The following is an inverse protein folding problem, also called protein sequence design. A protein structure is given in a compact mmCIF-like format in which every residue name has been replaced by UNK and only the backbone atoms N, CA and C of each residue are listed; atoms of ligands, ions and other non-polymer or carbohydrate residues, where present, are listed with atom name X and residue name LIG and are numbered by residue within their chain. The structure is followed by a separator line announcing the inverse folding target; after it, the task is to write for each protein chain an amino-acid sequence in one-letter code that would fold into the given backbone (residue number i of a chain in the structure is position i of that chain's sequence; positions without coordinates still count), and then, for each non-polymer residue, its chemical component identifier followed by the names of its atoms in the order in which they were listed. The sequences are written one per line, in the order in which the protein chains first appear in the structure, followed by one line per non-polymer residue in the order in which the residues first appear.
data_IF_051832264372
#
_entry.id   IF_051832264372
#
_cell.length_a   1.000
_cell.length_b   1.000
_cell.length_c   1.000
_cell.angle_alpha   90.00
_cell.angle_beta   90.00
_cell.angle_gamma   90.00
#
_symmetry.space_group_name_H-M   'P 1'
#
loop_
_entity.id
_entity.type
_entity.pdbx_description
1 polymer ?
#
# COMPACT_ATOMS: atom_id res chain seq x y z
N UNK A 1 -47.19 40.48 31.89
CA UNK A 1 -46.98 39.11 31.44
C UNK A 1 -45.81 39.00 32.09
N UNK A 2 -45.74 37.61 32.52
CA UNK A 2 -45.05 36.62 33.12
C UNK A 2 -43.49 36.75 32.43
N UNK A 3 -42.11 36.69 32.74
CA UNK A 3 -40.50 36.64 32.12
C UNK A 3 -40.95 34.57 31.35
N UNK A 4 -41.73 34.21 31.81
CA UNK A 4 -42.04 32.69 31.46
C UNK A 4 -42.52 32.61 30.33
N UNK A 5 -43.39 33.29 29.58
CA UNK A 5 -44.76 33.74 28.88
C UNK A 5 -43.47 33.48 27.61
N UNK A 6 -42.63 34.75 27.84
CA UNK A 6 -41.72 35.22 26.86
C UNK A 6 -40.53 34.16 26.60
N UNK A 7 -40.02 33.76 27.61
CA UNK A 7 -39.11 32.62 27.46
C UNK A 7 -39.71 31.97 26.21
N UNK A 8 -40.86 30.98 26.38
CA UNK A 8 -41.57 30.02 25.55
C UNK A 8 -41.80 30.39 24.35
N UNK A 9 -42.06 32.07 24.18
CA UNK A 9 -41.97 32.52 22.55
C UNK A 9 -41.24 32.50 22.26
N UNK A 10 -39.94 32.87 22.64
CA UNK A 10 -38.79 33.07 22.53
C UNK A 10 -38.30 31.71 21.89
N UNK A 11 -38.19 30.68 22.60
CA UNK A 11 -38.10 29.30 22.18
C UNK A 11 -38.91 28.72 20.99
N UNK A 12 -40.09 28.76 20.94
CA UNK A 12 -40.52 27.97 19.99
C UNK A 12 -40.59 29.44 18.33
N UNK A 13 -40.17 30.45 18.60
CA UNK A 13 -39.39 31.28 17.40
C UNK A 13 -38.32 30.37 17.05
N UNK A 14 -36.97 30.49 17.96
CA UNK A 14 -35.98 29.45 17.23
C UNK A 14 -35.83 28.30 16.73
N UNK A 15 -36.90 27.35 17.46
CA UNK A 15 -37.27 26.37 17.04
C UNK A 15 -37.86 26.28 15.33
N UNK A 16 -38.80 26.84 15.46
CA UNK A 16 -39.40 27.59 14.17
C UNK A 16 -38.31 27.72 13.08
N UNK A 17 -37.33 29.19 13.17
CA UNK A 17 -36.39 29.21 12.51
C UNK A 17 -35.72 28.26 11.89
N UNK A 18 -35.27 27.21 13.33
CA UNK A 18 -34.17 26.26 12.65
C UNK A 18 -34.63 25.36 12.05
N UNK A 19 -35.63 24.58 12.08
CA UNK A 19 -36.45 23.53 11.72
C UNK A 19 -37.09 24.29 10.21
N UNK A 20 -37.15 25.49 9.79
CA UNK A 20 -37.28 26.25 8.38
C UNK A 20 -35.85 26.26 7.69
N UNK A 21 -35.16 26.51 8.61
CA UNK A 21 -33.43 26.54 7.97
C UNK A 21 -32.54 25.13 7.44
N UNK A 22 -33.24 23.71 8.30
CA UNK A 22 -32.95 22.88 8.02
C UNK A 22 -33.98 22.21 6.35
N UNK A 23 -35.21 22.47 6.68
CA UNK A 23 -36.34 22.73 6.03
C UNK A 23 -35.66 22.91 4.22
N UNK A 24 -34.96 23.74 4.36
CA UNK A 24 -34.71 24.93 3.28
C UNK A 24 -33.54 24.08 2.48
N UNK A 25 -32.39 23.80 3.60
CA UNK A 25 -31.13 23.23 3.64
C UNK A 25 -31.14 21.71 2.67
N UNK A 26 -31.80 20.55 3.16
CA UNK A 26 -32.85 19.77 2.85
C UNK A 26 -33.03 19.64 1.66
N UNK A 27 -33.87 20.62 1.41
CA UNK A 27 -34.13 20.48 -0.20
C UNK A 27 -33.49 21.22 -1.03
N UNK A 28 -32.58 21.82 -1.05
CA UNK A 28 -31.01 23.10 -1.20
C UNK A 28 -30.63 21.45 -2.16
N UNK A 29 -30.10 20.52 -1.49
CA UNK A 29 -29.20 19.21 -1.18
C UNK A 29 -30.39 18.27 -2.26
N UNK A 30 -31.24 18.01 -2.64
CA UNK A 30 -32.12 17.10 -2.61
C UNK A 30 -32.20 17.71 -4.35
N UNK A 31 -32.26 18.59 -4.53
CA UNK A 31 -31.97 19.76 -5.96
C UNK A 31 -30.46 19.10 -6.42
N UNK A 32 -29.65 19.37 -5.88
CA UNK A 32 -27.82 19.50 -5.80
C UNK A 32 -27.66 17.44 -6.36
N UNK A 33 -28.38 17.20 -5.69
CA UNK A 33 -28.30 15.84 -6.12
C UNK A 33 -28.93 15.39 -7.25
N UNK A 34 -29.70 15.46 -7.26
CA UNK A 34 -30.85 15.40 -8.28
C UNK A 34 -30.34 16.42 -10.23
N UNK A 35 -29.73 17.24 -9.90
CA UNK A 35 -28.43 17.51 -11.00
C UNK A 35 -27.32 16.86 -11.21
N UNK A 36 -26.66 16.62 -10.45
CA UNK A 36 -25.46 15.49 -10.22
C UNK A 36 -25.56 14.06 -10.95
N UNK A 37 -27.34 14.07 -10.33
CA UNK A 37 -27.47 12.44 -11.31
C UNK A 37 -27.57 12.47 -12.70
N UNK A 38 -27.94 14.29 -13.35
CA UNK A 38 -28.60 14.04 -14.33
C UNK A 38 -27.13 14.59 -15.30
N UNK A 39 -26.39 15.35 -14.53
CA UNK A 39 -24.79 15.62 -14.89
C UNK A 39 -23.65 14.31 -15.56
N UNK A 40 -24.22 13.43 -14.48
CA UNK A 40 -23.67 11.45 -14.23
C UNK A 40 -24.22 10.62 -15.22
N UNK A 41 -25.38 11.02 -15.47
CA UNK A 41 -26.21 10.20 -16.81
C UNK A 41 -25.57 10.65 -17.63
N UNK A 42 -25.59 12.21 -18.17
CA UNK A 42 -25.04 12.56 -19.55
C UNK A 42 -23.53 12.23 -19.68
N UNK A 43 -22.94 12.48 -18.85
CA UNK A 43 -21.48 12.28 -19.18
C UNK A 43 -21.69 10.68 -19.32
N UNK A 44 -22.10 9.42 -18.74
CA UNK A 44 -21.70 8.20 -18.71
C UNK A 44 -22.31 7.80 -20.25
N UNK A 45 -23.61 8.42 -20.58
CA UNK A 45 -23.87 8.27 -21.82
C UNK A 45 -22.92 8.81 -23.27
N UNK A 46 -21.93 10.23 -22.95
CA UNK A 46 -21.52 10.31 -23.96
C UNK A 46 -20.19 9.79 -23.98
N UNK A 47 -19.58 8.95 -22.27
CA UNK A 47 -18.44 8.13 -22.06
C UNK A 47 -18.33 6.97 -23.23
N UNK A 48 -19.96 5.95 -23.54
CA UNK A 48 -20.09 5.21 -23.93
C UNK A 48 -20.71 4.99 -25.51
N UNK A 49 -20.61 6.35 -26.34
CA UNK A 49 -20.26 6.31 -27.57
C UNK A 49 -18.68 6.84 -28.32
N UNK A 50 -18.00 7.34 -26.86
CA UNK A 50 -16.36 7.68 -27.40
C UNK A 50 -15.72 6.33 -26.91
N UNK A 51 -15.68 5.66 -25.96
CA UNK A 51 -15.54 4.41 -25.45
C UNK A 51 -15.16 3.32 -25.86
N UNK A 52 -16.08 3.21 -27.78
CA UNK A 52 -16.40 1.84 -28.38
C UNK A 52 -14.61 1.19 -28.29
N UNK A 53 -13.89 0.82 -27.51
CA UNK A 53 -12.87 -0.44 -27.96
C UNK A 53 -13.30 -1.43 -29.08
N UNK A 54 -12.51 -1.51 -30.23
CA UNK A 54 -12.40 -2.60 -31.04
C UNK A 54 -13.03 -3.98 -30.23
N UNK A 55 -14.02 -4.58 -30.91
CA UNK A 55 -14.24 -5.83 -30.77
C UNK A 55 -12.85 -6.92 -30.50
N UNK A 56 -13.07 -7.76 -29.44
CA UNK A 56 -11.95 -8.47 -29.68
C UNK A 56 -12.26 -9.81 -30.76
N UNK A 57 -11.05 -10.14 -31.47
CA UNK A 57 -11.69 -11.21 -32.39
C UNK A 57 -12.45 -12.44 -31.82
N UNK A 58 -13.09 -12.83 -32.39
CA UNK A 58 -14.31 -14.24 -31.59
C UNK A 58 -13.21 -15.19 -32.42
N UNK A 59 -12.87 -15.68 -31.68
CA UNK A 59 -12.59 -17.71 -31.75
C UNK A 59 -13.64 -18.34 -31.12
N UNK A 60 -13.51 -19.48 -31.85
CA UNK A 60 -14.74 -20.50 -31.20
C UNK A 60 -14.41 -20.55 -29.94
N UNK A 61 -15.47 -21.05 -29.32
CA UNK A 61 -15.62 -21.09 -27.95
C UNK A 61 -14.83 -22.70 -27.41
N UNK A 62 -14.96 -23.80 -28.41
CA UNK A 62 -14.67 -24.63 -28.29
C UNK A 62 -13.12 -24.94 -28.28
N UNK A 63 -12.20 -24.21 -29.71
CA UNK A 63 -10.51 -24.04 -29.22
C UNK A 63 -10.43 -22.76 -28.36
N UNK A 64 -11.16 -21.96 -27.80
CA UNK A 64 -10.61 -21.54 -26.61
C UNK A 64 -10.19 -22.33 -25.19
N UNK A 65 -11.63 -23.17 -25.41
CA UNK A 65 -11.73 -24.49 -24.30
C UNK A 65 -10.40 -25.31 -24.18
N UNK A 66 -9.80 -25.66 -25.53
CA UNK A 66 -9.18 -26.46 -25.49
C UNK A 66 -7.83 -26.37 -25.30
N UNK A 67 -7.13 -24.64 -25.66
CA UNK A 67 -6.19 -23.75 -25.66
C UNK A 67 -6.09 -23.99 -23.84
N UNK A 68 -7.02 -23.68 -22.88
CA UNK A 68 -7.40 -23.64 -21.58
C UNK A 68 -6.80 -24.55 -21.04
N UNK A 69 -7.44 -25.62 -21.55
CA UNK A 69 -7.29 -27.37 -20.77
C UNK A 69 -5.93 -27.91 -21.44
N UNK A 70 -5.39 -27.38 -22.19
CA UNK A 70 -3.83 -27.94 -22.54
C UNK A 70 -2.79 -26.93 -21.76
N UNK A 71 -2.95 -25.71 -21.59
CA UNK A 71 -2.32 -25.13 -20.99
C UNK A 71 -2.65 -25.27 -19.32
N UNK A 72 -3.60 -25.46 -18.91
CA UNK A 72 -3.64 -25.58 -17.49
C UNK A 72 -2.57 -27.38 -17.35
N UNK A 73 -2.37 -28.43 -17.95
CA UNK A 73 -2.11 -29.56 -18.29
C UNK A 73 -0.74 -29.34 -18.27
N UNK A 74 -0.15 -28.49 -19.35
CA UNK A 74 1.26 -28.38 -19.41
C UNK A 74 1.86 -27.65 -18.12
N UNK A 75 1.06 -26.76 -17.41
CA UNK A 75 1.38 -25.67 -15.96
C UNK A 75 1.40 -26.82 -15.07
N UNK A 76 0.39 -28.10 -14.94
CA UNK A 76 0.49 -28.96 -13.88
C UNK A 76 1.54 -29.80 -14.29
N UNK A 77 1.97 -30.00 -15.28
CA UNK A 77 3.27 -31.40 -15.33
C UNK A 77 3.92 -29.74 -14.79
N UNK A 78 4.33 -28.94 -15.34
CA UNK A 78 5.82 -28.14 -14.88
C UNK A 78 5.98 -28.53 -13.44
N UNK A 79 4.99 -28.01 -12.69
CA UNK A 79 4.60 -28.07 -11.56
C UNK A 79 5.07 -29.21 -10.65
N UNK A 80 4.44 -30.15 -11.24
CA UNK A 80 5.04 -31.41 -10.68
C UNK A 80 6.56 -32.00 -10.97
N UNK A 81 7.13 -31.23 -11.78
CA UNK A 81 8.66 -31.59 -12.08
C UNK A 81 9.74 -30.37 -10.95
N UNK A 82 9.09 -29.29 -11.08
CA UNK A 82 9.51 -28.13 -9.84
C UNK A 82 9.92 -28.82 -8.56
N UNK A 83 8.44 -29.29 -8.29
CA UNK A 83 7.93 -30.19 -7.01
C UNK A 83 8.82 -31.91 -6.91
N UNK A 84 8.90 -32.20 -7.39
CA UNK A 84 9.77 -33.90 -8.18
C UNK A 84 10.98 -33.29 -7.22
N UNK A 85 12.03 -31.88 -7.82
CA UNK A 85 13.56 -31.87 -8.22
C UNK A 85 13.21 -31.35 -6.55
N UNK A 86 12.71 -30.56 -6.03
CA UNK A 86 12.42 -29.85 -4.47
C UNK A 86 12.29 -30.93 -3.87
N UNK A 87 11.38 -32.05 -4.05
CA UNK A 87 11.79 -33.36 -2.82
C UNK A 87 13.46 -34.04 -2.82
N UNK A 88 13.45 -34.20 -4.38
CA UNK A 88 14.94 -34.75 -4.61
C UNK A 88 16.17 -33.88 -3.87
N UNK A 89 15.31 -33.03 -4.10
CA UNK A 89 17.00 -31.68 -3.12
C UNK A 89 17.00 -31.82 -1.72
N UNK A 90 15.94 -31.81 -1.26
CA UNK A 90 15.24 -32.50 0.77
C UNK A 90 15.70 -33.57 0.78
N UNK A 91 15.30 -34.66 0.13
CA UNK A 91 15.88 -35.76 0.64
C UNK A 91 17.50 -36.00 0.49
N UNK A 92 18.13 -35.20 -0.76
CA UNK A 92 19.90 -35.35 -0.65
C UNK A 92 20.11 -34.37 0.11
N UNK A 93 19.96 -33.37 1.16
CA UNK A 93 20.24 -32.25 1.85
C UNK A 93 20.00 -33.64 3.32
N UNK A 94 18.56 -34.12 3.74
CA UNK A 94 18.85 -35.04 4.68
C UNK A 94 19.10 -35.93 4.60
N UNK A 95 20.02 -36.79 3.20
CA UNK A 95 20.62 -37.93 3.27
C UNK A 95 22.51 -37.92 4.10
N UNK A 96 23.03 -35.79 3.53
CA UNK A 96 23.84 -35.37 3.54
C UNK A 96 23.82 -35.16 5.33
N UNK A 97 23.06 -34.83 5.83
CA UNK A 97 22.70 -34.13 7.42
C UNK A 97 22.99 -35.67 7.95
N UNK A 98 21.98 -36.71 7.96
CA UNK A 98 22.14 -37.80 8.43
C UNK A 98 23.76 -38.88 8.39
N UNK A 99 24.35 -38.61 6.59
CA UNK A 99 26.10 -38.86 6.86
C UNK A 99 27.15 -38.59 7.64
N UNK A 100 26.43 -36.86 7.39
CA UNK A 100 27.42 -36.57 8.52
C UNK A 100 27.42 -36.08 10.07
N UNK A 101 26.35 -37.09 10.53
CA UNK A 101 25.88 -37.77 11.64
C UNK A 101 26.78 -38.46 12.45
N UNK A 102 26.46 -39.52 11.16
CA UNK A 102 27.70 -41.13 11.33
C UNK A 102 28.91 -40.65 11.04
N UNK A 103 29.56 -39.92 11.13
CA UNK A 103 31.55 -39.47 11.18
C UNK A 103 31.31 -38.80 12.35
N UNK A 104 30.63 -38.20 13.12
CA UNK A 104 30.38 -37.65 14.17
C UNK A 104 30.75 -38.70 15.72
N UNK A 105 30.63 -39.63 15.43
CA UNK A 105 30.79 -40.89 16.69
C UNK A 105 32.46 -42.03 16.18
N UNK A 106 33.38 -41.45 15.58
CA UNK A 106 34.55 -42.03 15.32
C UNK A 106 35.94 -40.52 15.85
N UNK A 107 35.65 -41.00 17.35
CA UNK A 107 36.70 -40.52 18.59
C UNK A 107 38.07 -40.69 18.01
N UNK A 108 38.52 -38.44 17.49
CA UNK A 108 39.40 -38.26 17.61
C UNK A 108 39.64 -36.96 17.96
N UNK A 109 39.31 -36.58 19.53
CA UNK A 109 39.37 -34.88 19.85
C UNK A 109 40.19 -34.16 19.95
N UNK A 110 40.88 -33.84 18.41
CA UNK A 110 42.09 -33.56 17.97
C UNK A 110 41.98 -32.79 16.53
N UNK A 111 41.04 -33.49 15.81
CA UNK A 111 40.61 -32.60 14.37
C UNK A 111 39.35 -31.78 14.01
N UNK A 112 38.55 -32.23 15.53
CA UNK A 112 37.78 -30.68 15.22
C UNK A 112 37.80 -29.64 15.24
N UNK A 113 38.86 -29.51 16.24
CA UNK A 113 39.42 -27.85 16.44
C UNK A 113 40.49 -27.39 14.70
N UNK A 114 40.47 -28.67 14.41
CA UNK A 114 41.27 -27.83 12.51
C UNK A 114 39.99 -27.93 11.94
N UNK A 115 38.90 -28.76 11.93
CA UNK A 115 38.11 -28.39 10.81
C UNK A 115 36.62 -27.31 11.26
N UNK A 116 36.80 -27.26 12.40
CA UNK A 116 36.25 -26.06 12.87
C UNK A 116 37.03 -24.60 12.51
N UNK A 117 37.73 -24.68 12.99
CA UNK A 117 39.08 -23.56 11.93
C UNK A 117 39.19 -23.61 10.44
N UNK A 118 39.18 -24.78 10.11
CA UNK A 118 38.84 -24.83 8.33
C UNK A 118 37.47 -24.94 7.74
N UNK A 119 36.69 -24.58 8.65
CA UNK A 119 35.46 -24.07 7.97
C UNK A 119 34.91 -22.76 8.57
N UNK A 120 35.39 -22.54 9.75
CA UNK A 120 34.99 -20.82 9.79
C UNK A 120 36.54 -20.39 9.05
N UNK A 121 37.62 -20.66 8.84
CA UNK A 121 38.35 -20.10 7.58
C UNK A 121 37.57 -19.78 6.23
N UNK A 122 37.27 -21.00 6.28
CA UNK A 122 36.52 -21.25 4.18
C UNK A 122 35.61 -20.35 4.17
N UNK A 123 34.69 -19.92 5.02
CA UNK A 123 33.65 -19.18 5.23
C UNK A 123 33.99 -17.38 5.28
N UNK A 124 34.25 -16.58 4.04
CA UNK A 124 34.73 -15.24 4.27
C UNK A 124 33.78 -14.78 5.24
N UNK A 125 34.27 -14.12 6.17
CA UNK A 125 33.81 -13.26 7.19
C UNK A 125 32.58 -11.94 7.03
N UNK A 126 32.67 -12.01 5.68
CA UNK A 126 31.81 -11.28 4.74
C UNK A 126 30.37 -12.18 4.55
N UNK A 127 29.90 -13.08 4.24
CA UNK A 127 29.28 -14.28 4.31
C UNK A 127 28.34 -14.74 5.23
N UNK A 128 29.85 -15.26 6.37
CA UNK A 128 28.50 -15.26 7.79
C UNK A 128 28.26 -13.82 7.99
N UNK A 129 28.60 -12.89 7.89
CA UNK A 129 27.68 -11.68 8.14
C UNK A 129 26.62 -11.32 7.19
N UNK A 130 26.81 -12.16 5.84
CA UNK A 130 25.57 -11.60 5.21
C UNK A 130 24.41 -13.03 5.41
N UNK A 131 24.68 -13.70 5.55
CA UNK A 131 23.83 -15.18 6.63
C UNK A 131 22.87 -14.17 8.30
N UNK A 132 23.78 -14.04 8.76
CA UNK A 132 23.27 -13.08 9.91
C UNK A 132 22.33 -11.79 9.61
N UNK A 133 22.50 -11.24 8.66
CA UNK A 133 21.75 -10.21 7.86
C UNK A 133 20.50 -11.02 6.87
N UNK A 134 20.12 -12.07 7.06
CA UNK A 134 19.38 -12.81 6.00
C UNK A 134 17.74 -12.48 6.74
N UNK A 135 16.55 -11.91 6.47
CA UNK A 135 15.44 -11.81 7.13
C UNK A 135 14.97 -13.40 7.81
N UNK A 136 15.01 -14.58 7.51
CA UNK A 136 14.83 -15.86 8.52
C UNK A 136 15.54 -15.87 9.24
N UNK A 137 16.75 -15.61 9.80
CA UNK A 137 18.05 -15.59 10.58
C UNK A 137 17.12 -15.27 12.15
N UNK A 138 17.06 -15.95 13.37
CA UNK A 138 16.56 -15.74 14.48
C UNK A 138 17.03 -14.38 15.61
N UNK A 139 18.36 -13.84 15.06
CA UNK A 139 18.86 -12.97 15.25
C UNK A 139 18.36 -12.26 14.39
N UNK A 140 17.88 -12.07 13.15
CA UNK A 140 17.40 -10.82 12.51
C UNK A 140 16.39 -10.16 13.53
N UNK A 141 16.40 -8.98 13.40
CA UNK A 141 15.65 -7.58 14.07
C UNK A 141 15.65 -6.40 12.99
N UNK A 142 14.20 -6.23 12.34
CA UNK A 142 14.41 -5.13 11.49
C UNK A 142 14.12 -3.75 12.79
N UNK A 143 15.39 -3.31 12.80
CA UNK A 143 15.72 -1.88 13.16
C UNK A 143 15.45 -1.20 12.32
N UNK A 144 14.47 -0.17 12.39
CA UNK A 144 14.72 1.25 11.71
C UNK A 144 16.12 2.35 12.27
N UNK A 145 16.56 2.14 11.04
CA UNK A 145 18.12 2.94 11.54
C UNK A 145 17.39 4.69 11.99
N UNK A 146 18.05 5.20 12.72
CA UNK A 146 17.39 6.43 13.17
C UNK A 146 17.28 7.55 11.95
N UNK A 147 18.69 7.26 11.39
CA UNK A 147 19.27 8.31 9.68
C UNK A 147 17.74 7.78 9.13
N UNK A 148 16.75 6.91 9.05
CA UNK A 148 15.87 6.74 8.16
C UNK A 148 14.64 7.76 8.44
N UNK A 149 14.53 7.83 9.53
CA UNK A 149 13.70 8.76 9.79
C UNK A 149 13.85 10.39 9.57
N UNK A 150 14.78 10.15 10.08
CA UNK A 150 15.57 11.90 9.97
C UNK A 150 15.74 12.46 8.16
N UNK A 151 16.70 11.39 7.80
CA UNK A 151 15.74 11.01 6.00
C UNK A 151 14.62 11.66 5.43
N UNK A 152 13.74 10.63 5.99
CA UNK A 152 12.65 10.74 5.19
C UNK A 152 11.52 12.00 5.71
N UNK A 153 11.95 12.65 6.65
CA UNK A 153 11.33 14.10 7.43
C UNK A 153 12.43 15.17 7.05
N UNK A 154 13.04 15.28 6.01
CA UNK A 154 14.20 15.91 5.75
C UNK A 154 13.46 15.92 3.96
N UNK A 155 13.18 15.12 3.67
CA UNK A 155 12.77 14.73 2.08
C UNK A 155 11.22 15.21 2.12
N UNK A 156 10.42 14.91 3.40
CA UNK A 156 8.88 15.80 3.22
C UNK A 156 8.97 17.31 3.44
N UNK A 157 9.69 17.53 4.18
CA UNK A 157 10.23 19.24 4.26
C UNK A 157 10.67 19.78 2.76
N UNK A 158 11.48 19.24 2.26
CA UNK A 158 11.57 19.62 0.95
C UNK A 158 10.92 19.81 0.01
N UNK A 159 9.92 17.99 -0.49
CA UNK A 159 8.57 18.30 -0.87
C UNK A 159 7.31 19.63 -0.58
N UNK A 160 7.44 19.74 0.67
CA UNK A 160 6.30 20.70 1.43
C UNK A 160 7.08 22.02 0.68
N UNK A 161 8.10 21.88 1.24
CA UNK A 161 8.68 23.73 0.77
C UNK A 161 8.84 24.06 -0.76
N UNK A 162 8.91 22.85 -1.88
CA UNK A 162 9.06 23.01 -3.04
C UNK A 162 7.70 23.44 -3.50
N UNK A 163 6.40 23.14 -2.74
CA UNK A 163 5.00 22.56 -3.23
C UNK A 163 4.94 21.62 -4.64
N UNK A 164 5.93 20.92 -4.63
CA UNK A 164 5.62 19.66 -5.12
C UNK A 164 4.41 18.95 -5.58
N UNK A 165 3.90 18.68 -6.79
CA UNK A 165 3.17 18.54 -7.01
C UNK A 165 3.01 16.70 -7.06
N UNK A 166 1.59 16.19 -6.39
CA UNK A 166 1.17 14.55 -6.57
C UNK A 166 1.32 14.12 -8.44
N UNK A 167 1.79 13.14 -8.52
CA UNK A 167 1.44 12.61 -9.86
C UNK A 167 0.53 11.62 -10.04
N UNK A 168 0.86 10.85 -9.17
CA UNK A 168 0.26 9.57 -8.52
C UNK A 168 -0.18 9.16 -7.26
N UNK A 169 -1.18 8.45 -7.01
CA UNK A 169 -1.41 7.54 -5.85
C UNK A 169 -2.10 5.84 -5.90
N UNK A 170 -1.74 5.65 -5.87
CA UNK A 170 -2.04 3.86 -5.42
C UNK A 170 -2.29 3.20 -4.13
N UNK A 171 -3.33 3.37 -3.87
CA UNK A 171 -3.37 2.75 -2.82
C UNK A 171 -3.42 1.08 -2.02
N UNK A 172 -3.42 0.58 -1.46
CA UNK A 172 -2.63 -0.66 -1.04
C UNK A 172 -4.14 -1.12 -1.15
N UNK A 173 -3.97 -2.77 -1.52
CA UNK A 173 -4.94 -3.56 -0.50
C UNK A 173 -5.00 -3.86 0.72
N UNK A 174 -6.37 -3.15 1.32
CA UNK A 174 -6.45 -3.51 2.48
C UNK A 174 -5.79 -1.95 3.35
N UNK A 175 -5.55 -1.23 3.06
CA UNK A 175 -5.02 -0.14 3.05
C UNK A 175 -3.69 -0.71 4.06
N UNK A 176 -2.93 -1.67 3.16
CA UNK A 176 -1.43 -2.59 3.67
C UNK A 176 -0.31 -1.63 3.38
N UNK A 177 -0.53 -0.93 2.09
CA UNK A 177 0.74 -0.07 1.32
C UNK A 177 0.06 0.70 0.64
N UNK A 178 0.13 1.71 0.82
CA UNK A 178 0.10 2.98 0.06
C UNK A 178 1.22 3.99 -0.98
N UNK A 179 1.12 4.07 -2.19
CA UNK A 179 2.76 4.70 -2.59
C UNK A 179 1.94 5.92 -3.36
N UNK A 180 2.76 6.95 -3.17
CA UNK A 180 2.34 8.56 -3.48
C UNK A 180 3.63 8.65 -4.22
N UNK A 181 3.70 9.38 -5.46
CA UNK A 181 4.52 10.00 -6.37
C UNK A 181 3.80 11.11 -6.57
N UNK A 182 5.60 11.84 -6.61
CA UNK A 182 5.22 13.42 -7.16
C UNK A 182 6.30 13.48 -7.99
N UNK A 183 5.83 14.46 -8.91
CA UNK A 183 6.04 15.00 -10.24
C UNK A 183 7.73 14.82 -10.06
N UNK A 184 8.68 14.81 -9.42
CA UNK A 184 9.71 15.33 -9.33
C UNK A 184 10.46 13.31 -9.44
N UNK A 185 9.23 12.45 -9.51
CA UNK A 185 10.21 11.25 -8.97
C UNK A 185 9.93 10.30 -7.97
N UNK A 186 10.19 11.79 -7.32
CA UNK A 186 9.85 10.92 -5.54
C UNK A 186 8.72 9.67 -4.88
N UNK A 187 8.69 8.97 -4.89
CA UNK A 187 7.80 8.21 -4.02
C UNK A 187 7.87 8.26 -2.32
N UNK A 188 6.41 8.23 -2.14
CA UNK A 188 6.47 7.73 -0.59
C UNK A 188 5.76 6.75 -0.33
N UNK A 189 6.39 5.99 -0.11
CA UNK A 189 5.21 4.54 0.83
C UNK A 189 4.96 4.97 2.10
N UNK A 190 3.72 4.27 2.55
CA UNK A 190 2.95 4.54 3.52
C UNK A 190 2.35 3.12 3.97
N UNK A 191 2.47 2.70 5.53
CA UNK A 191 2.18 1.45 5.90
C UNK A 191 1.75 1.52 7.52
N UNK A 192 0.19 1.55 7.74
CA UNK A 192 -0.72 0.93 7.15
C UNK A 192 -1.08 2.35 6.37
N UNK A 193 -2.04 2.09 5.61
CA UNK A 193 -2.76 3.55 4.84
C UNK A 193 -3.98 3.66 5.26
N UNK A 194 -4.38 5.03 5.27
CA UNK A 194 -5.89 5.35 5.62
C UNK A 194 -6.55 5.46 4.18
N UNK A 195 -7.05 4.35 4.20
CA UNK A 195 -7.68 4.28 2.41
C UNK A 195 -8.65 5.40 1.85
N UNK A 196 -9.66 5.84 2.89
CA UNK A 196 -10.43 6.85 2.85
C UNK A 196 -9.50 8.04 2.08
N UNK A 197 -8.18 8.51 2.45
CA UNK A 197 -7.60 9.61 2.43
C UNK A 197 -7.27 9.64 0.98
N UNK A 198 -6.61 7.96 0.65
CA UNK A 198 -5.52 7.94 0.08
C UNK A 198 -6.85 7.88 -1.69
N UNK A 199 -7.87 7.42 -1.26
CA UNK A 199 -8.71 6.91 -2.24
C UNK A 199 -9.45 8.61 -2.85
N UNK A 200 -9.38 9.41 -2.29
CA UNK A 200 -9.43 10.71 -2.64
C UNK A 200 -8.87 11.65 -3.12
N UNK A 201 -7.22 11.42 -2.22
CA UNK A 201 -6.33 12.37 -3.42
C UNK A 201 -6.26 11.15 -4.84
N UNK A 202 -6.04 10.40 -5.13
CA UNK A 202 -6.06 9.80 -6.24
C UNK A 202 -7.49 9.83 -6.86
N UNK A 203 -8.54 10.79 -6.34
CA UNK A 203 -9.65 10.87 -6.58
C UNK A 203 -9.67 12.21 -7.34
N UNK A 204 -8.90 12.95 -7.01
CA UNK A 204 -8.20 14.66 -7.15
C UNK A 204 -7.56 14.53 -8.32
N UNK A 205 -6.79 13.52 -8.24
CA UNK A 205 -5.62 13.79 -9.59
C UNK A 205 -6.45 13.50 -11.00
N UNK A 206 -7.00 12.39 -10.77
CA UNK A 206 -8.29 11.58 -11.98
C UNK A 206 -9.17 12.97 -11.84
N UNK A 207 -9.27 13.94 -11.42
CA UNK A 207 -10.50 15.18 -11.78
C UNK A 207 -9.34 16.27 -12.41
N UNK A 208 -8.06 16.26 -12.50
CA UNK A 208 -6.86 16.99 -12.84
C UNK A 208 -6.69 18.21 -12.04
N UNK A 209 -6.86 17.58 -10.51
CA UNK A 209 -6.16 18.31 -9.49
C UNK A 209 -4.85 18.34 -9.64
N UNK A 210 -4.05 19.44 -8.79
CA UNK A 210 -2.91 19.01 -8.81
C UNK A 210 -2.34 19.06 -6.87
N UNK A 211 -2.69 17.92 -6.23
CA UNK A 211 -2.24 17.76 -4.86
C UNK A 211 -0.82 18.18 -4.41
N UNK A 212 -0.31 18.73 -3.31
CA UNK A 212 0.68 19.46 -3.17
C UNK A 212 0.75 18.98 -1.64
N UNK A 213 1.91 18.71 -0.98
CA UNK A 213 2.52 18.31 0.10
C UNK A 213 2.65 20.00 0.64
N UNK A 214 1.62 20.09 1.91
CA UNK A 214 1.74 20.72 2.84
C UNK A 214 3.06 21.12 4.06
N UNK A 215 2.91 19.97 4.47
CA UNK A 215 3.69 19.36 5.57
C UNK A 215 3.33 18.38 6.19
N UNK A 216 4.80 17.31 6.90
CA UNK A 216 4.59 16.34 7.55
C UNK A 216 5.12 16.45 9.00
N UNK A 217 4.81 15.90 9.87
CA UNK A 217 5.02 15.85 11.45
C UNK A 217 5.23 14.18 11.98
N UNK A 218 6.18 14.17 11.99
CA UNK A 218 6.47 12.53 12.84
C UNK A 218 6.43 12.55 14.45
N UNK A 219 5.96 11.63 14.99
CA UNK A 219 5.73 11.32 16.46
C UNK A 219 5.81 9.90 16.61
N UNK A 220 7.08 9.74 17.33
CA UNK A 220 7.21 7.95 17.84
C UNK A 220 7.38 7.38 16.11
N UNK A 221 7.92 7.24 15.30
CA UNK A 221 7.50 6.73 13.81
C UNK A 221 6.09 6.52 13.17
N UNK A 222 5.31 7.41 13.57
CA UNK A 222 4.23 7.57 12.92
C UNK A 222 3.83 9.43 12.50
N UNK A 223 3.38 9.31 11.19
CA UNK A 223 3.37 10.20 10.48
C UNK A 223 1.82 10.60 10.41
N UNK A 224 2.03 12.23 10.54
CA UNK A 224 0.27 13.31 9.74
C UNK A 224 1.19 14.10 8.54
N UNK A 225 0.76 13.90 7.78
CA UNK A 225 0.92 14.39 6.54
C UNK A 225 -0.35 15.17 5.72
N UNK A 226 -0.05 16.76 5.70
CA UNK A 226 -1.36 17.41 5.34
C UNK A 226 -1.07 17.94 3.52
N UNK A 227 -2.18 17.70 2.60
CA UNK A 227 -2.22 17.73 1.23
C UNK A 227 -3.50 18.36 1.12
N UNK A 228 -3.10 19.74 0.22
CA UNK A 228 -3.77 20.55 -0.45
C UNK A 228 -4.27 20.31 -1.71
N UNK A 229 -5.80 20.15 -1.97
CA UNK A 229 -6.32 19.98 -3.06
C UNK A 229 -7.42 21.15 -3.48
N UNK A 230 -8.21 21.54 -4.86
CA UNK A 230 -8.80 22.31 -4.87
C UNK A 230 -10.25 22.13 -3.91
N UNK A 231 -10.44 20.81 -3.85
CA UNK A 231 -11.24 20.54 -2.59
C UNK A 231 -11.39 20.87 -1.56
N UNK A 232 -10.38 21.35 -0.93
CA UNK A 232 -9.63 21.47 0.71
C UNK A 232 -8.57 20.74 0.77
N UNK A 233 -7.88 20.51 2.06
CA UNK A 233 -6.98 19.76 2.81
C UNK A 233 -7.41 18.43 2.99
N UNK A 234 -6.56 17.47 3.19
CA UNK A 234 -6.95 16.23 2.85
C UNK A 234 -5.18 15.93 4.06
N UNK A 235 -6.06 15.19 5.06
CA UNK A 235 -5.22 14.86 5.83
C UNK A 235 -5.06 13.12 6.02
N UNK A 236 -3.24 12.64 6.09
CA UNK A 236 -3.32 10.91 6.20
C UNK A 236 -2.53 10.92 7.16
N UNK A 237 -2.72 10.26 7.85
CA UNK A 237 -2.14 9.43 8.82
C UNK A 237 -1.32 8.08 8.17
N UNK A 238 -0.39 7.67 8.65
CA UNK A 238 0.33 6.16 8.54
C UNK A 238 1.41 5.90 9.37
N UNK A 239 1.10 4.80 10.18
CA UNK A 239 2.63 4.23 11.20
C UNK A 239 3.87 4.50 10.65
N UNK A 240 3.97 4.20 9.74
CA UNK A 240 5.58 4.63 8.78
C UNK A 240 5.47 5.42 7.41
N UNK A 241 6.32 5.80 6.97
CA UNK A 241 6.52 6.10 5.82
C UNK A 241 8.01 6.26 5.77
N UNK A 242 8.32 5.48 4.41
CA UNK A 242 8.94 5.51 3.58
C UNK A 242 9.65 6.60 2.41
N UNK A 243 10.37 7.65 2.10
CA UNK A 243 10.41 8.54 0.84
C UNK A 243 12.25 7.96 0.43
N UNK A 244 11.64 7.67 -1.31
CA UNK A 244 12.44 7.25 -2.11
C UNK A 244 12.95 8.00 -3.13
N UNK A 245 13.75 8.54 -3.49
CA UNK A 245 13.55 9.30 -4.78
C UNK A 245 14.30 8.00 -5.86
#
# INVERSE_FOLDING_TARGET
MSAMSLALLLAAGTATAAGTAALYSARGLRRQITALRADLAAASADRVERAAVPAARTAPAAELSEIRAAVADALAEERERELAEARAFWAAQEARDLAGTGDAHSLLPGLEALADAESEAAESPELAAARRRHPSHPEFSPAPSPDDHERTAERLAELAQARMPLADVRPGPLGTLDVYVFADGTTLCMTPGHRETSERLAGALRDGDEPVLLGGSGVSGAYALTFSCASGTVYVLADRVIASL
#
